data_IF_368196354519
#
_entry.id   IF_368196354519
#
_cell.length_a   1.000
_cell.length_b   1.000
_cell.length_c   1.000
_cell.angle_alpha   90.00
_cell.angle_beta   90.00
_cell.angle_gamma   90.00
#
_symmetry.space_group_name_H-M   'P 1'
#
loop_
_entity.id
_entity.type
_entity.pdbx_description
1 polymer ?
#
# COMPACT_ATOMS: atom_id res chain seq x y z
N UNK A 1 -8.15 -3.73 -11.29
CA UNK A 1 -7.71 -3.61 -9.67
C UNK A 1 -7.90 -4.83 -8.65
N UNK A 2 -9.65 -4.63 -8.69
CA UNK A 2 -10.19 -6.28 -7.86
C UNK A 2 -9.12 -7.45 -8.22
N UNK A 3 -9.36 -7.61 -9.18
CA UNK A 3 -8.72 -9.20 -9.53
C UNK A 3 -6.99 -9.26 -9.39
N UNK A 4 -6.60 -8.06 -9.40
CA UNK A 4 -5.06 -7.73 -9.90
C UNK A 4 -4.55 -8.60 -8.06
N UNK A 5 -5.35 -7.08 -7.13
CA UNK A 5 -5.00 -7.57 -5.30
C UNK A 5 -5.60 -9.10 -5.45
N UNK A 6 -6.28 -9.34 -5.90
CA UNK A 6 -6.72 -10.84 -5.62
C UNK A 6 -5.61 -11.76 -5.82
N UNK A 7 -5.40 -12.20 -7.13
CA UNK A 7 -4.50 -12.84 -7.47
C UNK A 7 -3.38 -12.62 -6.52
N UNK A 8 -2.74 -11.59 -6.53
CA UNK A 8 -1.48 -11.40 -5.48
C UNK A 8 -1.79 -11.91 -3.99
N UNK A 9 -2.77 -11.30 -3.71
CA UNK A 9 -3.11 -12.46 -2.43
C UNK A 9 -3.02 -13.42 -2.30
N UNK A 10 -3.69 -14.39 -3.24
CA UNK A 10 -3.80 -15.45 -3.74
C UNK A 10 -1.99 -15.86 -3.39
N UNK A 11 -1.43 -15.67 -4.55
CA UNK A 11 -0.36 -16.23 -4.83
C UNK A 11 0.59 -16.04 -3.31
N UNK A 12 0.58 -14.81 -2.51
CA UNK A 12 1.29 -14.73 -1.23
C UNK A 12 0.84 -16.10 -0.43
N UNK A 13 -0.57 -16.45 -0.39
CA UNK A 13 -1.22 -17.11 0.45
C UNK A 13 -0.62 -18.43 0.18
N UNK A 14 -0.28 -18.78 -0.78
CA UNK A 14 0.32 -20.17 -1.31
C UNK A 14 2.21 -20.01 -1.49
N UNK A 15 2.60 -18.95 -1.53
CA UNK A 15 4.09 -18.99 -1.48
C UNK A 15 4.64 -18.72 0.24
N UNK A 16 3.94 -18.54 0.99
CA UNK A 16 4.19 -17.96 1.99
C UNK A 16 3.05 -19.48 2.97
N UNK A 17 2.78 -20.20 2.63
CA UNK A 17 1.94 -21.19 3.10
C UNK A 17 1.11 -21.54 4.50
N UNK A 18 -0.06 -19.94 4.02
CA UNK A 18 -0.97 -19.82 4.94
C UNK A 18 -2.33 -20.27 4.76
N UNK A 19 -2.13 -21.73 5.70
CA UNK A 19 -2.71 -22.45 5.60
C UNK A 19 -4.21 -22.01 6.73
N UNK A 20 -5.27 -22.60 6.10
CA UNK A 20 -6.56 -22.02 6.39
C UNK A 20 -7.49 -20.92 6.75
N UNK A 21 -7.05 -19.60 5.50
CA UNK A 21 -7.57 -18.45 5.49
C UNK A 21 -8.92 -18.92 4.52
N UNK A 22 -10.30 -18.44 5.53
CA UNK A 22 -11.11 -18.68 4.58
C UNK A 22 -11.33 -17.73 3.22
N UNK A 23 -11.95 -18.12 1.86
CA UNK A 23 -11.93 -17.71 0.76
C UNK A 23 -13.02 -16.37 0.56
N UNK A 24 -13.74 -16.24 1.75
CA UNK A 24 -14.73 -15.21 1.83
C UNK A 24 -14.05 -14.10 2.58
N UNK A 25 -12.60 -14.57 3.30
CA UNK A 25 -11.80 -13.40 3.92
C UNK A 25 -10.77 -12.79 2.84
N UNK A 26 -10.21 -13.42 2.25
CA UNK A 26 -9.91 -13.42 1.04
C UNK A 26 -10.37 -12.27 0.03
N UNK A 27 -11.88 -12.49 -0.02
CA UNK A 27 -12.49 -11.13 -0.76
C UNK A 27 -12.53 -10.40 -0.44
N UNK A 28 -12.85 -10.08 1.12
CA UNK A 28 -13.30 -8.80 1.95
C UNK A 28 -11.73 -8.03 2.03
N UNK A 29 -10.84 -8.64 2.12
CA UNK A 29 -9.52 -7.94 2.41
C UNK A 29 -9.22 -7.44 1.09
N UNK A 30 -9.36 -8.12 -0.42
CA UNK A 30 -9.10 -7.50 -1.42
C UNK A 30 -10.10 -6.39 -1.98
N UNK A 31 -11.32 -6.49 -1.47
CA UNK A 31 -12.49 -5.24 -1.58
C UNK A 31 -11.74 -4.34 -0.63
N UNK A 32 -11.42 -4.55 0.89
CA UNK A 32 -11.00 -3.35 0.97
C UNK A 32 -10.11 -2.43 0.91
N UNK A 33 -8.89 -3.20 0.16
CA UNK A 33 -7.78 -2.92 -0.26
C UNK A 33 -8.23 -2.51 -1.83
N UNK A 34 -8.89 -2.79 -2.32
CA UNK A 34 -9.58 -2.33 -4.01
C UNK A 34 -10.23 -0.79 -3.50
N UNK A 35 -10.96 -0.96 -2.87
CA UNK A 35 -11.26 0.87 -2.47
C UNK A 35 -10.39 1.87 -2.07
N UNK A 36 -9.40 1.12 -1.72
CA UNK A 36 -8.16 2.55 -1.58
C UNK A 36 -7.97 3.45 -3.60
N UNK A 37 -8.41 2.25 -4.59
CA UNK A 37 -8.47 2.83 -5.31
C UNK A 37 -9.08 4.34 -6.06
N UNK A 38 -10.37 4.24 -5.39
CA UNK A 38 -11.66 4.97 -5.48
C UNK A 38 -11.51 5.95 -4.08
N UNK A 39 -10.52 6.26 -3.97
CA UNK A 39 -10.36 7.07 -2.70
C UNK A 39 -11.24 8.44 -3.81
N UNK A 40 -12.06 9.54 -2.83
CA UNK A 40 -12.63 10.23 -3.62
C UNK A 40 -11.68 12.17 -3.17
N UNK A 41 -11.36 12.67 -4.32
CA UNK A 41 -10.42 14.15 -4.57
C UNK A 41 -10.95 14.54 -2.96
N UNK A 42 -12.15 15.13 -2.19
CA UNK A 42 -12.58 15.46 -1.16
C UNK A 42 -12.17 14.65 0.24
N UNK A 43 -11.27 13.62 0.01
CA UNK A 43 -10.61 12.48 1.33
C UNK A 43 -10.25 13.83 2.04
N UNK A 44 -10.21 13.83 3.90
CA UNK A 44 -9.40 13.83 4.58
C UNK A 44 -8.50 13.21 4.65
N UNK A 45 -6.63 13.77 5.11
CA UNK A 45 -5.64 13.63 5.60
C UNK A 45 -5.45 11.99 6.30
N UNK A 46 -5.97 12.26 6.82
CA UNK A 46 -6.03 11.62 8.32
C UNK A 46 -6.97 10.06 7.77
N UNK A 47 -8.00 10.19 7.30
CA UNK A 47 -8.74 9.09 6.70
C UNK A 47 -7.92 8.37 5.44
N UNK A 48 -6.84 8.62 5.00
CA UNK A 48 -5.89 8.41 4.01
C UNK A 48 -5.17 7.94 5.12
N UNK A 49 -4.53 7.96 5.45
CA UNK A 49 -3.28 7.65 6.79
C UNK A 49 -3.67 6.43 6.96
N UNK A 50 -5.21 6.32 7.61
CA UNK A 50 -5.86 5.18 8.34
C UNK A 50 -6.30 3.89 7.67
N UNK A 51 -6.37 4.43 6.16
CA UNK A 51 -6.84 3.56 5.38
C UNK A 51 -5.28 2.68 4.69
N UNK A 52 -4.36 3.29 4.81
CA UNK A 52 -2.39 3.03 4.19
C UNK A 52 -2.43 2.01 5.37
N UNK A 53 -2.50 2.29 6.47
CA UNK A 53 -2.31 1.89 7.99
C UNK A 53 -3.32 0.34 7.77
N UNK A 54 -4.48 0.48 7.49
CA UNK A 54 -5.43 -0.78 7.54
C UNK A 54 -5.04 -1.95 6.44
N UNK A 55 -4.52 -1.20 5.19
CA UNK A 55 -4.26 -2.01 4.27
C UNK A 55 -2.49 -2.65 4.46
N UNK A 56 -1.46 -1.81 5.23
CA UNK A 56 -0.14 -2.40 5.93
C UNK A 56 -0.84 -3.67 7.17
N UNK A 57 -1.63 -3.34 7.10
CA UNK A 57 -1.96 -4.54 8.52
C UNK A 57 -2.54 -5.93 7.91
N UNK A 58 -3.24 -5.64 6.59
CA UNK A 58 -4.10 -6.84 5.73
C UNK A 58 -2.39 -7.36 5.06
N UNK A 59 -1.74 -6.51 4.52
CA UNK A 59 -0.54 -6.93 3.75
C UNK A 59 0.38 -8.14 4.98
N UNK A 60 0.63 -7.40 5.99
CA UNK A 60 1.29 -8.21 7.36
C UNK A 60 0.86 -9.97 7.53
N UNK A 61 -1.15 -9.53 7.48
CA UNK A 61 -1.95 -10.93 7.42
C UNK A 61 -1.37 -11.97 6.57
N UNK A 62 -0.98 -11.38 4.95
CA UNK A 62 -0.51 -12.40 3.96
C UNK A 62 0.73 -12.44 3.88
N UNK A 63 1.53 -11.78 5.20
CA UNK A 63 2.84 -11.68 4.81
C UNK A 63 3.47 -11.13 3.50
N UNK A 64 3.19 -10.33 3.09
CA UNK A 64 3.88 -9.42 2.08
C UNK A 64 4.82 -8.62 2.10
N UNK A 65 6.08 -8.59 1.86
CA UNK A 65 7.52 -7.87 2.12
C UNK A 65 6.61 -6.52 1.85
N UNK A 66 7.73 -5.27 1.96
CA UNK A 66 7.66 -3.81 2.15
C UNK A 66 7.56 -3.94 0.48
N UNK A 67 8.64 -4.84 -0.31
CA UNK A 67 8.81 -4.32 -1.71
C UNK A 67 7.22 -4.53 -2.49
N UNK A 68 6.65 -5.78 -1.90
CA UNK A 68 5.19 -6.51 -2.54
C UNK A 68 3.79 -5.03 -2.07
N UNK A 69 4.56 -4.92 -0.76
CA UNK A 69 3.01 -3.84 -0.89
C UNK A 69 3.31 -2.35 -1.21
N UNK A 70 5.03 -1.70 -1.72
CA UNK A 70 4.86 -0.53 -2.27
C UNK A 70 4.77 -1.13 -3.55
N UNK A 71 4.81 -2.19 -4.48
CA UNK A 71 4.30 -2.70 -5.90
C UNK A 71 2.47 -2.26 -5.91
N UNK A 72 1.85 -2.56 -4.69
CA UNK A 72 0.75 -2.66 -5.15
C UNK A 72 0.35 -1.28 -4.90
N UNK A 73 0.63 -0.41 -4.13
CA UNK A 73 0.35 0.70 -3.68
C UNK A 73 0.46 1.86 -4.70
N UNK A 74 1.59 1.80 -5.54
CA UNK A 74 2.32 2.25 -6.55
C UNK A 74 1.33 2.00 -7.79
N UNK A 75 0.75 0.65 -8.13
CA UNK A 75 -0.85 0.80 -8.92
C UNK A 75 -1.74 1.36 -8.05
N UNK A 76 -2.40 1.85 -6.87
CA UNK A 76 -3.84 1.95 -6.45
C UNK A 76 -3.32 3.61 -6.58
N UNK A 77 -2.35 4.28 -6.23
CA UNK A 77 -2.08 5.55 -5.96
C UNK A 77 -1.57 6.19 -7.17
N UNK A 78 -0.37 5.58 -7.60
CA UNK A 78 0.45 6.37 -9.17
C UNK A 78 -0.13 5.55 -10.05
N UNK A 79 -1.68 6.95 -10.41
CA UNK A 79 -1.84 6.53 -11.66
C UNK A 79 -2.24 7.97 -12.41
N UNK A 80 -2.90 7.78 -13.44
CA UNK A 80 -3.48 9.43 -13.71
C UNK A 80 -4.90 9.89 -12.77
N UNK A 81 -5.54 8.56 -12.66
CA UNK A 81 -7.00 8.97 -12.14
C UNK A 81 -6.92 9.28 -10.54
N UNK A 82 -5.49 9.00 -9.98
CA UNK A 82 -5.63 9.23 -8.24
C UNK A 82 -4.18 9.95 -8.30
N UNK A 83 -3.82 10.84 -9.30
CA UNK A 83 -2.62 11.73 -9.26
C UNK A 83 -2.89 12.90 -8.34
N UNK A 84 -4.40 13.76 -8.28
CA UNK A 84 -3.98 14.53 -7.43
C UNK A 84 -4.10 14.14 -5.91
N UNK A 85 -3.88 12.75 -5.35
CA UNK A 85 -3.36 12.70 -4.47
C UNK A 85 -2.16 13.13 -3.78
N UNK A 86 -1.17 12.88 -4.84
CA UNK A 86 0.23 13.58 -4.36
C UNK A 86 -0.14 14.93 -4.66
N UNK A 87 -0.26 15.64 -5.66
CA UNK A 87 -0.52 16.80 -5.66
C UNK A 87 -1.29 17.02 -4.41
N UNK A 88 -2.15 17.18 -3.77
CA UNK A 88 -2.49 17.08 -2.62
C UNK A 88 -1.48 17.32 -1.40
N UNK A 89 -0.84 16.66 -1.41
CA UNK A 89 0.34 16.10 -0.41
C UNK A 89 1.33 17.32 -0.44
N UNK A 90 1.95 17.36 -1.54
CA UNK A 90 2.95 18.10 -2.12
C UNK A 90 2.90 19.82 -2.45
N UNK A 91 1.98 19.55 -2.75
CA UNK A 91 1.04 20.94 -3.54
C UNK A 91 1.07 21.08 -4.93
N UNK A 92 0.73 22.10 -5.48
CA UNK A 92 0.36 22.45 -6.68
C UNK A 92 1.65 22.65 -7.98
N UNK A 93 2.62 22.64 -7.03
CA UNK A 93 3.81 22.32 -8.14
C UNK A 93 4.26 20.94 -8.36
N UNK A 94 3.49 20.49 -7.88
CA UNK A 94 3.68 18.74 -7.91
C UNK A 94 3.47 18.54 -9.47
N UNK A 95 4.46 17.56 -10.22
CA UNK A 95 4.35 17.35 -11.36
C UNK A 95 4.84 15.93 -11.43
N UNK A 96 3.44 15.63 -11.84
CA UNK A 96 3.24 13.73 -12.28
C UNK A 96 4.76 13.25 -13.04
N UNK A 97 5.73 12.23 -12.72
CA UNK A 97 6.23 12.17 -13.63
C UNK A 97 6.40 10.72 -12.58
N UNK A 98 6.18 9.65 -13.35
CA UNK A 98 5.92 8.18 -12.92
C UNK A 98 7.07 7.74 -11.94
N UNK A 99 8.68 7.95 -12.34
CA UNK A 99 9.78 7.61 -11.44
C UNK A 99 9.57 8.17 -10.18
N UNK A 100 9.49 9.91 -10.03
CA UNK A 100 9.45 10.26 -8.79
C UNK A 100 8.27 10.43 -7.98
N UNK A 101 7.37 10.43 -8.47
CA UNK A 101 6.14 9.47 -7.63
C UNK A 101 6.20 8.23 -7.14
N UNK A 102 6.96 7.08 -7.98
CA UNK A 102 7.21 5.93 -6.81
C UNK A 102 8.19 6.67 -5.38
N UNK A 103 9.22 7.04 -5.79
CA UNK A 103 10.20 7.68 -4.76
C UNK A 103 9.20 8.67 -3.09
N UNK A 104 7.89 9.64 -4.00
CA UNK A 104 7.32 9.93 -2.86
C UNK A 104 6.28 9.07 -2.24
N UNK A 105 5.88 8.36 -3.14
CA UNK A 105 5.07 7.54 -2.34
C UNK A 105 5.99 6.70 -1.25
N UNK A 106 7.14 5.94 -1.46
CA UNK A 106 7.93 5.81 -0.53
C UNK A 106 8.19 6.24 0.70
N UNK A 107 8.55 7.72 0.62
CA UNK A 107 8.41 8.75 1.48
C UNK A 107 7.33 8.73 2.06
N UNK A 108 6.42 8.83 1.48
CA UNK A 108 4.85 9.48 2.16
C UNK A 108 4.29 7.96 3.16
N UNK A 109 4.95 6.60 2.42
CA UNK A 109 4.51 5.48 3.25
C UNK A 109 5.28 5.30 4.48
N UNK A 110 6.57 5.41 4.65
CA UNK A 110 7.62 5.44 5.35
C UNK A 110 7.35 6.42 6.67
N UNK A 111 6.79 7.85 6.14
CA UNK A 111 6.31 8.86 7.24
C UNK A 111 5.45 8.24 7.98
N UNK A 112 4.26 7.65 7.33
CA UNK A 112 3.13 7.20 7.95
C UNK A 112 3.56 5.99 8.80
N UNK A 113 4.16 4.85 8.30
CA UNK A 113 4.59 3.68 9.17
C UNK A 113 4.94 4.38 10.43
N UNK A 114 6.16 5.22 9.98
CA UNK A 114 6.80 5.60 11.44
C UNK A 114 5.95 6.43 12.73
N UNK A 115 5.34 7.35 12.35
CA UNK A 115 4.47 8.28 12.85
C UNK A 115 3.39 7.08 13.38
N UNK A 116 2.94 5.97 13.28
CA UNK A 116 2.04 4.79 14.03
C UNK A 116 2.71 4.18 14.81
N UNK A 117 4.15 4.03 14.51
CA UNK A 117 5.21 2.95 15.21
C UNK A 117 4.95 1.30 14.36
N UNK A 118 4.66 1.40 13.06
CA UNK A 118 3.99 0.09 13.07
C UNK A 118 5.24 -0.80 12.34
N UNK A 119 6.56 0.24 12.31
CA UNK A 119 7.81 -0.41 11.76
C UNK A 119 8.29 -1.81 13.11
N UNK A 120 7.37 -2.15 14.22
CA UNK A 120 8.14 -3.50 14.83
C UNK A 120 7.75 -4.48 13.90
N UNK A 121 7.61 -4.28 12.58
CA UNK A 121 8.23 -5.49 11.79
C UNK A 121 9.94 -5.32 11.69
N UNK A 122 10.09 -6.75 12.00
CA UNK A 122 11.97 -6.83 12.16
C UNK A 122 12.37 -6.40 11.06
N UNK A 123 13.16 -5.15 10.46
CA UNK A 123 13.85 -5.08 9.54
C UNK A 123 15.78 -5.44 9.99
N UNK A 124 15.61 -6.62 9.69
CA UNK A 124 17.28 -6.63 9.81
C UNK A 124 17.48 -5.88 8.73
N UNK A 125 17.86 -4.90 8.85
CA UNK A 125 19.20 -3.60 8.36
C UNK A 125 20.20 -4.28 7.67
N UNK A 126 20.94 -5.44 7.79
CA UNK A 126 21.99 -5.98 7.63
C UNK A 126 22.39 -6.39 6.15
N UNK A 127 21.74 -5.46 5.12
CA UNK A 127 22.01 -6.03 3.50
C UNK A 127 22.17 -5.36 2.92
N UNK A 128 22.49 -4.03 3.42
CA UNK A 128 22.71 -2.66 2.28
C UNK A 128 24.23 -2.24 2.53
N UNK A 129 25.38 -2.96 3.06
CA UNK A 129 26.47 -2.15 3.37
C UNK A 129 27.24 -2.92 1.70
N UNK A 130 27.60 -1.48 1.12
CA UNK A 130 28.55 -1.60 0.12
C UNK A 130 29.95 -2.28 0.56
#
# INVERSE_FOLDING_TARGET
MFFYILNLLNDALKKNKIDNLPAFEVIDDTTNIAKLAGIKRNFDFKCFNDKIITIFRLFSKYKLTLTDSIDILDKLIINEKNSWILKNIYGDVYIYEKEKSRLDLIFLINHILNRYKIMEMEVSLTGLAL
#
